data_IF_998463141948
#
_entry.id   IF_998463141948
#
_cell.length_a   1.000
_cell.length_b   1.000
_cell.length_c   1.000
_cell.angle_alpha   90.00
_cell.angle_beta   90.00
_cell.angle_gamma   90.00
#
_symmetry.space_group_name_H-M   'P 1'
#
loop_
_entity.id
_entity.type
_entity.pdbx_description
1 polymer ?
#
# COMPACT_ATOMS: atom_id res chain seq x y z
N UNK A 1 -37.76 3.48 5.37
CA UNK A 1 -36.99 2.24 6.32
C UNK A 1 -35.96 2.52 6.68
N UNK A 2 -34.75 2.24 7.67
CA UNK A 2 -33.87 2.80 7.92
C UNK A 2 -32.56 1.60 7.05
N UNK A 3 -31.82 2.15 5.92
CA UNK A 3 -30.65 1.44 6.04
C UNK A 3 -30.16 0.52 6.63
N UNK A 4 -30.62 -0.83 7.31
CA UNK A 4 -29.79 -1.69 7.78
C UNK A 4 -27.78 -1.07 7.32
N UNK A 5 -27.80 -1.17 8.67
CA UNK A 5 -25.94 -1.01 8.63
C UNK A 5 -25.48 -2.56 8.63
N UNK A 6 -25.01 -3.06 7.41
CA UNK A 6 -24.29 -4.23 7.41
C UNK A 6 -22.45 -3.48 8.25
N UNK A 7 -22.23 -4.16 9.13
CA UNK A 7 -21.18 -4.19 9.61
C UNK A 7 -20.21 -5.13 8.72
N UNK A 8 -19.17 -4.42 8.23
CA UNK A 8 -18.13 -5.28 7.23
C UNK A 8 -17.74 -6.08 8.35
N UNK A 9 -17.55 -7.52 8.22
CA UNK A 9 -16.92 -8.52 9.28
C UNK A 9 -15.32 -7.63 9.09
N UNK A 10 -14.87 -7.41 10.63
CA UNK A 10 -13.41 -6.96 10.79
C UNK A 10 -12.94 -7.48 9.62
N UNK A 11 -12.14 -7.26 8.69
CA UNK A 11 -11.08 -8.20 8.13
C UNK A 11 -9.62 -7.73 8.48
N UNK A 12 -9.78 -7.65 10.01
CA UNK A 12 -8.31 -7.26 11.10
C UNK A 12 -9.45 -8.11 12.18
N UNK A 13 -9.06 -9.19 13.34
CA UNK A 13 -10.05 -9.61 13.99
C UNK A 13 -9.93 -8.94 15.35
N UNK A 14 -10.24 -7.54 14.86
CA UNK A 14 -10.56 -6.04 16.36
C UNK A 14 -9.27 -6.24 16.90
N UNK A 15 -8.11 -6.27 16.28
CA UNK A 15 -6.76 -6.17 16.90
C UNK A 15 -6.70 -5.11 15.85
N UNK A 16 -6.12 -3.99 16.98
CA UNK A 16 -5.49 -2.45 16.57
C UNK A 16 -4.41 -2.51 15.20
N UNK A 17 -3.33 -2.27 14.96
CA UNK A 17 -2.41 -2.13 14.06
C UNK A 17 -1.14 -2.35 15.35
N UNK A 18 0.02 -2.35 15.11
CA UNK A 18 0.83 -2.35 16.19
C UNK A 18 1.49 -1.18 16.08
N UNK A 19 1.95 -1.20 17.93
CA UNK A 19 2.63 -0.02 18.25
C UNK A 19 4.00 0.05 18.14
N UNK A 20 4.62 1.01 18.50
CA UNK A 20 6.01 0.79 18.40
C UNK A 20 7.17 -0.19 19.20
N UNK A 21 6.46 -0.65 19.99
CA UNK A 21 7.35 -1.56 20.70
C UNK A 21 7.05 -3.08 20.23
N UNK A 22 6.25 -3.07 19.43
CA UNK A 22 5.95 -4.62 18.69
C UNK A 22 6.49 -4.97 17.69
N UNK A 23 7.54 -3.58 16.90
CA UNK A 23 8.28 -3.67 15.90
C UNK A 23 10.15 -4.06 16.29
N UNK A 24 10.68 -4.88 15.22
CA UNK A 24 11.97 -5.16 15.58
C UNK A 24 12.86 -5.00 14.60
N UNK A 25 14.07 -4.50 14.27
CA UNK A 25 14.48 -4.45 13.03
C UNK A 25 14.65 -5.73 12.29
N UNK A 26 14.41 -6.23 11.32
CA UNK A 26 14.45 -7.41 10.62
C UNK A 26 12.86 -8.24 10.55
N UNK A 27 12.14 -7.60 11.34
CA UNK A 27 10.35 -8.21 11.31
C UNK A 27 10.21 -8.30 9.66
N UNK A 28 9.30 -9.48 9.58
CA UNK A 28 8.81 -9.60 8.02
C UNK A 28 7.51 -9.71 8.54
N UNK A 29 6.37 -9.54 7.73
CA UNK A 29 4.96 -9.47 7.06
C UNK A 29 4.58 -10.16 5.44
N UNK A 30 3.87 -10.80 5.78
CA UNK A 30 3.07 -10.96 4.39
C UNK A 30 1.44 -10.57 5.06
N UNK A 31 1.10 -10.03 4.08
CA UNK A 31 -0.21 -9.46 4.49
C UNK A 31 -1.24 -10.43 3.65
N UNK A 32 -2.26 -10.64 4.39
CA UNK A 32 -3.59 -12.15 4.04
C UNK A 32 -4.16 -11.05 2.91
N UNK A 33 -4.81 -9.76 2.76
CA UNK A 33 -5.13 -9.42 1.68
C UNK A 33 -4.87 -9.58 0.46
N UNK A 34 -5.32 -10.29 -0.64
CA UNK A 34 -5.09 -10.11 -2.05
C UNK A 34 -5.53 -9.29 -2.56
N UNK A 35 -5.73 -8.44 -3.79
CA UNK A 35 -6.57 -7.44 -4.27
C UNK A 35 -6.50 -7.89 -5.91
N UNK A 36 -7.54 -8.09 -6.48
CA UNK A 36 -7.13 -7.85 -7.83
C UNK A 36 -7.84 -6.45 -8.86
N UNK A 37 -6.77 -5.91 -9.49
CA UNK A 37 -6.89 -4.49 -9.95
C UNK A 37 -8.14 -4.63 -11.35
N UNK A 38 -8.86 -3.90 -11.20
CA UNK A 38 -9.85 -3.78 -12.19
C UNK A 38 -10.01 -2.61 -13.03
N UNK A 39 -10.92 -2.58 -14.39
CA UNK A 39 -10.56 -1.19 -14.86
C UNK A 39 -10.90 0.10 -14.36
N UNK A 40 -11.99 -0.02 -13.41
CA UNK A 40 -12.38 1.13 -12.70
C UNK A 40 -11.39 1.49 -11.80
N UNK A 41 -10.70 0.71 -10.73
CA UNK A 41 -9.32 1.11 -10.30
C UNK A 41 -8.61 2.18 -11.23
N UNK A 42 -7.97 1.58 -12.27
CA UNK A 42 -7.21 2.49 -12.76
C UNK A 42 -7.41 3.33 -13.65
N UNK A 43 -8.94 4.40 -13.90
CA UNK A 43 -9.79 4.79 -14.68
C UNK A 43 -10.48 5.79 -13.18
N UNK A 44 -10.83 5.44 -12.30
CA UNK A 44 -11.18 6.25 -11.37
C UNK A 44 -10.07 7.05 -10.68
N UNK A 45 -8.96 6.59 -10.37
CA UNK A 45 -7.52 6.67 -10.09
C UNK A 45 -7.18 8.11 -10.89
N UNK A 46 -7.32 7.88 -12.23
CA UNK A 46 -6.53 8.53 -13.40
C UNK A 46 -7.14 9.46 -13.80
N UNK A 47 -8.96 10.02 -13.31
CA UNK A 47 -9.65 10.91 -13.42
C UNK A 47 -9.47 11.79 -12.13
N UNK A 48 -9.34 11.16 -10.72
CA UNK A 48 -9.51 11.97 -9.76
C UNK A 48 -7.65 12.59 -9.40
N UNK A 49 -6.89 11.91 -10.54
CA UNK A 49 -5.53 13.06 -10.35
C UNK A 49 -5.48 13.92 -11.40
N UNK A 50 -6.68 13.80 -12.43
CA UNK A 50 -6.06 14.33 -13.62
C UNK A 50 -5.09 13.77 -14.22
N UNK A 51 -4.62 12.94 -14.49
CA UNK A 51 -3.53 12.02 -15.38
C UNK A 51 -4.13 11.73 -16.51
N UNK A 52 -3.63 12.42 -17.38
CA UNK A 52 -4.56 12.47 -19.05
C UNK A 52 -3.60 11.47 -19.74
N UNK A 53 -2.39 10.95 -19.18
CA UNK A 53 -1.60 9.46 -19.97
C UNK A 53 -2.55 8.54 -21.14
N UNK A 54 -2.51 8.51 -22.01
CA UNK A 54 -3.15 7.88 -22.58
C UNK A 54 -3.12 6.53 -22.76
N UNK A 55 -1.76 6.01 -22.23
CA UNK A 55 -1.16 4.84 -21.88
C UNK A 55 -2.04 3.93 -21.10
N UNK A 56 -2.46 5.14 -20.08
CA UNK A 56 -3.41 4.52 -18.93
C UNK A 56 -4.81 4.39 -19.62
N UNK A 57 -5.86 5.26 -20.41
CA UNK A 57 -7.07 5.73 -20.57
C UNK A 57 -7.34 5.37 -22.27
N UNK A 58 -6.46 5.37 -22.99
CA UNK A 58 -6.28 4.59 -24.29
C UNK A 58 -5.94 3.62 -24.89
N UNK A 59 -6.82 2.76 -25.50
CA UNK A 59 -6.78 1.40 -25.40
C UNK A 59 -6.34 1.18 -26.72
N UNK A 60 -6.65 2.05 -28.19
CA UNK A 60 -5.85 1.79 -29.34
C UNK A 60 -3.91 2.74 -29.10
N UNK A 61 -4.42 3.13 -28.66
CA UNK A 61 -3.30 4.14 -28.39
C UNK A 61 -1.74 3.01 -27.45
N UNK A 62 -2.71 2.69 -26.48
CA UNK A 62 -1.81 1.71 -25.10
C UNK A 62 -1.26 0.35 -26.36
N UNK A 63 -2.28 -0.18 -27.54
CA UNK A 63 -2.51 -1.68 -28.21
C UNK A 63 -0.75 -0.96 -29.21
N UNK A 64 -0.36 0.43 -29.26
CA UNK A 64 0.61 0.52 -30.17
C UNK A 64 2.00 0.63 -29.12
N UNK A 65 2.29 0.56 -28.24
CA UNK A 65 2.98 0.71 -27.50
C UNK A 65 3.78 -0.92 -26.92
N UNK A 66 4.98 -0.80 -26.96
CA UNK A 66 5.44 -2.25 -26.12
C UNK A 66 4.32 -3.08 -25.18
N UNK A 67 3.85 -2.45 -24.13
CA UNK A 67 2.80 -3.76 -23.65
C UNK A 67 1.97 -3.84 -24.18
N UNK A 68 1.13 -3.20 -25.61
CA UNK A 68 -0.03 -4.19 -26.60
C UNK A 68 -1.43 -3.83 -25.69
N UNK A 69 -1.48 -3.07 -24.26
CA UNK A 69 -2.65 -2.95 -23.68
C UNK A 69 -2.41 -1.46 -22.63
N UNK A 70 -3.60 -1.49 -21.96
CA UNK A 70 -3.70 -0.41 -21.11
C UNK A 70 -2.55 -0.89 -19.49
N UNK A 71 -1.94 0.37 -19.25
CA UNK A 71 -1.01 0.06 -17.84
C UNK A 71 -1.83 0.92 -16.78
N UNK A 72 -1.69 0.06 -15.71
CA UNK A 72 -2.65 0.72 -15.00
C UNK A 72 -1.51 1.81 -13.95
N UNK A 73 -2.24 2.80 -13.60
CA UNK A 73 -1.42 4.14 -13.21
C UNK A 73 -0.36 3.87 -11.85
N UNK A 74 0.54 3.99 -12.76
CA UNK A 74 1.55 3.58 -11.23
C UNK A 74 1.39 4.13 -9.63
N UNK A 75 0.61 5.94 -9.31
CA UNK A 75 0.00 6.16 -8.18
C UNK A 75 -0.96 5.48 -7.85
N UNK A 76 -1.85 4.52 -8.84
CA UNK A 76 -2.69 3.62 -7.82
C UNK A 76 -2.16 2.42 -7.50
N UNK A 77 -0.92 1.51 -8.27
CA UNK A 77 -0.20 0.42 -7.77
C UNK A 77 0.33 0.67 -6.63
N UNK A 78 1.13 2.49 -6.19
CA UNK A 78 1.52 2.55 -5.00
C UNK A 78 0.65 2.35 -3.65
N UNK A 79 -0.10 3.36 -4.34
CA UNK A 79 -1.33 3.40 -3.23
C UNK A 79 -2.02 2.15 -2.69
N UNK A 80 -1.99 1.07 -3.63
CA UNK A 80 -2.69 -0.10 -3.14
C UNK A 80 -2.05 -0.71 -2.41
N UNK A 81 -0.52 -0.58 -2.38
CA UNK A 81 0.25 -1.36 -1.87
C UNK A 81 0.79 -0.90 -0.46
N UNK A 82 0.57 0.61 -0.56
CA UNK A 82 0.01 1.09 1.36
C UNK A 82 -0.70 0.75 2.13
N UNK A 83 -2.04 0.44 0.92
CA UNK A 83 -3.42 0.14 1.33
C UNK A 83 -3.77 -0.89 1.91
N UNK A 84 -2.46 -1.94 1.45
CA UNK A 84 -2.95 -3.62 1.42
C UNK A 84 -2.28 -3.58 3.14
N UNK A 85 -0.91 -2.81 3.51
CA UNK A 85 -0.44 -2.94 4.81
C UNK A 85 -1.11 -2.37 5.80
N UNK A 86 -1.92 -1.84 5.71
CA UNK A 86 -2.40 -0.80 6.62
C UNK A 86 -2.61 -1.65 7.91
N UNK A 87 -3.45 -2.90 7.76
CA UNK A 87 -4.01 -3.85 8.60
C UNK A 87 -3.49 -4.30 9.81
N UNK A 88 -2.16 -4.61 9.25
CA UNK A 88 -1.41 -5.16 9.88
C UNK A 88 -0.33 -4.47 10.80
N UNK A 89 -0.32 -3.53 10.62
CA UNK A 89 1.16 -2.03 10.68
C UNK A 89 0.23 -1.11 11.35
N UNK A 90 -0.64 -0.29 10.46
CA UNK A 90 -0.62 1.13 10.91
C UNK A 90 -1.99 1.90 11.46
N UNK A 91 -2.57 0.85 11.75
CA UNK A 91 -4.62 0.71 11.40
C UNK A 91 -4.64 1.11 13.03
N UNK A 92 -4.83 2.48 13.49
CA UNK A 92 -5.38 2.92 14.75
C UNK A 92 -4.05 3.36 15.43
N UNK A 93 -2.84 3.28 15.24
CA UNK A 93 -1.95 3.51 15.94
C UNK A 93 -0.80 4.07 15.07
N UNK A 94 -0.88 4.72 14.08
CA UNK A 94 0.00 5.65 13.01
C UNK A 94 -0.52 7.24 13.84
N UNK A 95 0.58 7.55 13.81
CA UNK A 95 0.45 9.78 14.59
C UNK A 95 0.40 9.97 13.28
N UNK A 96 1.58 9.58 12.09
CA UNK A 96 1.56 10.18 10.68
C UNK A 96 2.74 9.43 9.70
N UNK A 97 2.58 9.67 8.37
CA UNK A 97 3.59 9.39 8.13
C UNK A 97 4.22 10.38 7.35
N UNK A 98 5.82 10.29 7.84
CA UNK A 98 6.92 11.27 7.62
C UNK A 98 7.27 11.03 6.19
N UNK A 99 7.11 9.99 5.39
CA UNK A 99 7.24 10.28 3.94
C UNK A 99 7.97 8.88 3.26
N UNK A 100 7.76 8.53 2.19
CA UNK A 100 8.24 7.82 1.20
C UNK A 100 9.33 8.01 0.90
N UNK A 101 10.47 6.90 0.77
CA UNK A 101 11.83 7.32 -0.90
C UNK A 101 12.04 6.32 -1.50
N UNK A 102 12.75 6.44 -2.50
CA UNK A 102 12.91 4.92 -3.09
C UNK A 102 11.53 4.28 -3.41
N UNK A 103 10.89 4.88 -4.36
CA UNK A 103 9.31 4.17 -4.91
C UNK A 103 10.26 3.83 -6.38
N UNK A 104 9.97 2.85 -6.65
CA UNK A 104 10.51 2.13 -7.60
C UNK A 104 9.08 0.49 -8.20
N UNK A 105 8.79 0.88 -9.81
CA UNK A 105 8.13 0.28 -10.00
C UNK A 105 8.96 -0.52 -11.56
N UNK A 106 9.26 -1.51 -10.98
CA UNK A 106 10.29 -2.45 -12.07
C UNK A 106 9.49 -3.29 -12.86
N UNK A 107 8.54 -3.49 -12.68
CA UNK A 107 7.29 -4.08 -13.50
C UNK A 107 6.03 -3.25 -14.07
N UNK A 108 5.18 -3.57 -15.16
CA UNK A 108 4.34 -2.79 -15.15
C UNK A 108 3.05 -3.84 -14.61
N UNK A 109 1.82 -2.97 -14.33
CA UNK A 109 0.87 -3.39 -12.94
C UNK A 109 -0.39 -3.93 -14.62
N UNK A 110 -1.18 -4.84 -14.88
CA UNK A 110 -2.20 -4.86 -15.72
C UNK A 110 -3.65 -4.53 -15.26
N UNK A 111 -4.95 -4.67 -15.89
CA UNK A 111 -6.12 -5.04 -15.71
C UNK A 111 -6.11 -6.78 -15.22
N UNK A 112 -6.82 -7.09 -14.38
CA UNK A 112 -7.32 -8.30 -13.99
C UNK A 112 -5.74 -9.20 -13.53
N UNK A 113 -4.64 -8.20 -13.10
CA UNK A 113 -3.81 -8.87 -12.26
C UNK A 113 -4.07 -8.64 -10.64
N UNK A 114 -3.43 -10.13 -10.05
CA UNK A 114 -3.50 -9.88 -8.62
C UNK A 114 -2.85 -9.67 -7.81
N UNK A 115 -2.76 -8.26 -6.81
CA UNK A 115 -1.56 -8.26 -6.15
C UNK A 115 -1.98 -8.74 -4.37
N UNK A 116 -0.44 -8.88 -3.85
CA UNK A 116 -0.15 -8.93 -2.69
C UNK A 116 0.80 -8.40 -2.43
N UNK A 117 0.81 -7.79 -0.77
CA UNK A 117 1.89 -6.81 -0.34
C UNK A 117 2.78 -7.70 0.76
N UNK A 118 3.80 -7.75 0.84
CA UNK A 118 5.06 -7.79 2.08
C UNK A 118 5.25 -6.52 2.86
N UNK A 119 5.75 -6.63 4.15
CA UNK A 119 6.68 -5.44 4.69
C UNK A 119 7.54 -5.92 5.11
N UNK A 120 9.07 -5.35 5.21
CA UNK A 120 10.31 -5.79 6.15
C UNK A 120 10.22 -4.34 7.34
N UNK A 121 10.72 -4.53 8.38
CA UNK A 121 11.09 -3.59 9.60
C UNK A 121 12.62 -3.10 8.99
N UNK A 122 13.01 -1.88 8.21
CA UNK A 122 14.06 -1.57 8.25
C UNK A 122 14.71 -0.86 9.27
N UNK A 123 14.36 -0.28 9.88
CA UNK A 123 15.04 0.60 10.77
C UNK A 123 13.57 1.07 12.18
N UNK A 124 14.04 0.57 13.54
CA UNK A 124 13.24 1.63 14.37
C UNK A 124 14.29 2.36 15.59
N UNK A 125 13.57 3.41 15.88
CA UNK A 125 14.43 4.33 16.71
C UNK A 125 13.23 5.19 17.13
N UNK A 126 13.79 5.39 18.21
CA UNK A 126 13.32 6.62 19.37
C UNK A 126 12.84 7.86 18.48
N UNK A 127 11.85 8.91 19.09
CA UNK A 127 11.53 10.17 18.20
C UNK A 127 11.76 11.06 19.42
N UNK A 128 13.06 11.64 18.94
CA UNK A 128 13.38 13.06 19.77
C UNK A 128 12.96 14.02 19.99
N UNK A 129 11.58 14.53 19.07
CA UNK A 129 10.54 15.69 19.57
C UNK A 129 9.60 15.16 20.16
N UNK A 130 9.11 13.70 20.01
CA UNK A 130 7.73 13.40 20.97
C UNK A 130 8.28 11.73 21.54
N UNK A 131 8.00 11.89 23.05
CA UNK A 131 8.36 10.74 24.11
C UNK A 131 7.81 9.92 24.04
N UNK A 132 6.39 10.00 23.47
CA UNK A 132 5.04 9.56 23.34
C UNK A 132 5.32 8.35 22.18
N UNK A 133 6.15 8.71 20.67
CA UNK A 133 6.34 7.79 19.78
C UNK A 133 7.58 7.54 19.71
N UNK A 134 7.75 6.46 18.32
CA UNK A 134 8.87 6.33 17.71
C UNK A 134 8.63 6.18 16.56
N UNK A 135 9.90 5.85 15.51
CA UNK A 135 9.70 6.17 13.93
C UNK A 135 10.00 4.19 13.52
N UNK A 136 9.37 4.02 12.67
CA UNK A 136 9.75 2.84 12.45
C UNK A 136 9.75 3.04 10.66
N UNK A 137 11.02 2.49 9.97
CA UNK A 137 11.08 2.46 8.57
C UNK A 137 10.51 0.92 7.95
N UNK A 138 10.12 0.92 7.19
CA UNK A 138 9.21 -0.17 6.77
C UNK A 138 9.71 -0.33 5.21
N UNK A 139 10.17 -1.36 4.42
CA UNK A 139 10.41 -1.62 3.24
C UNK A 139 9.19 -2.49 2.98
N UNK A 140 7.68 -1.53 2.12
CA UNK A 140 6.87 -2.47 1.19
C UNK A 140 7.40 -3.03 0.06
N UNK A 141 6.89 -4.08 -0.20
CA UNK A 141 6.90 -4.65 -1.94
C UNK A 141 5.39 -5.00 -2.15
N UNK A 142 5.06 -4.56 -3.14
CA UNK A 142 3.72 -5.29 -4.07
C UNK A 142 4.18 -6.25 -4.95
N UNK A 143 3.68 -7.42 -4.99
CA UNK A 143 3.59 -8.85 -6.26
C UNK A 143 2.58 -8.94 -6.76
N UNK A 144 2.60 -9.47 -8.37
CA UNK A 144 1.46 -9.62 -8.79
C UNK A 144 1.50 -11.38 -8.48
N UNK A 145 0.44 -11.80 -9.38
CA UNK A 145 0.38 -13.64 -8.78
C UNK A 145 1.46 -13.88 -9.70
N UNK A 146 2.30 -13.92 -10.52
CA UNK A 146 3.38 -14.49 -11.22
C UNK A 146 4.85 -14.41 -10.34
N UNK A 147 4.53 -14.00 -9.11
CA UNK A 147 5.66 -13.46 -7.91
C UNK A 147 6.76 -12.44 -8.22
N UNK A 148 6.21 -11.69 -9.20
CA UNK A 148 7.10 -10.05 -9.54
C UNK A 148 7.03 -9.12 -8.95
N UNK A 149 7.96 -8.42 -8.10
CA UNK A 149 7.80 -6.92 -7.93
C UNK A 149 7.14 -6.06 -8.35
N UNK A 150 6.15 -5.69 -8.66
CA UNK A 150 5.40 -4.60 -9.35
C UNK A 150 5.96 -3.09 -8.42
N UNK A 151 5.93 -2.67 -7.60
CA UNK A 151 6.30 -2.17 -6.93
C UNK A 151 7.20 -1.95 -5.56
N UNK A 152 8.01 -0.89 -5.07
CA UNK A 152 8.49 -0.96 -4.01
C UNK A 152 8.59 0.01 -3.62
N UNK A 153 8.53 0.11 -2.11
CA UNK A 153 9.32 2.06 -1.44
C UNK A 153 9.78 1.79 0.19
N UNK A 154 10.51 2.93 0.42
CA UNK A 154 11.14 2.80 1.31
C UNK A 154 9.97 3.87 2.45
N UNK A 155 9.20 3.26 3.81
CA UNK A 155 8.20 4.13 4.10
C UNK A 155 8.94 4.49 5.94
N UNK A 156 9.01 5.73 5.90
CA UNK A 156 9.08 6.02 7.68
C UNK A 156 8.01 6.05 8.40
N UNK A 157 7.23 6.23 9.25
CA UNK A 157 6.38 6.40 10.23
C UNK A 157 6.62 6.20 11.52
N UNK A 158 6.01 8.02 11.84
CA UNK A 158 5.77 8.12 13.17
C UNK A 158 4.44 7.00 13.77
N UNK A 159 5.12 6.30 14.98
CA UNK A 159 3.81 5.26 15.58
C UNK A 159 3.64 5.45 17.04
N UNK A 160 2.71 5.64 17.54
CA UNK A 160 2.24 5.40 18.86
C UNK A 160 2.78 5.09 20.00
N UNK A 161 3.55 4.69 21.21
CA UNK A 161 3.92 3.74 21.99
C UNK A 161 2.31 3.27 22.63
N UNK A 162 2.45 2.22 23.48
CA UNK A 162 1.67 1.49 23.83
C UNK A 162 1.06 2.37 25.22
N UNK A 163 -0.08 2.78 25.19
CA UNK A 163 -0.63 3.28 26.48
C UNK A 163 -0.11 2.68 27.71
N UNK A 164 0.13 3.36 28.81
CA UNK A 164 0.74 2.51 29.81
C UNK A 164 -0.85 2.43 30.58
#
# INVERSE_FOLDING_TARGET
MPLAFFPFPPHNSGKPGRYFEDWTQGDTLTHPIHRTVTETDNLLLSALTHNPQPLHLDAQYAATTEFGRLVVNGTFTFALMIGLTVGETTLGTLVANLGYDKVVMPHPVFIGDTMRAETEVVETRESRSRPNAGLVTFRHRLRNQRDEIVCECLRTALMQRRPA
#
